data_IF_499507147274
#
_entry.id   IF_499507147274
#
_cell.length_a   1.000
_cell.length_b   1.000
_cell.length_c   1.000
_cell.angle_alpha   90.00
_cell.angle_beta   90.00
_cell.angle_gamma   90.00
#
_symmetry.space_group_name_H-M   'P 1'
#
loop_
_entity.id
_entity.type
_entity.pdbx_description
1 polymer ?
#
# COMPACT_ATOMS: atom_id res chain seq x y z
N UNK A 1 20.40 7.44 7.98
CA UNK A 1 20.34 6.75 6.41
C UNK A 1 19.60 7.84 5.88
N UNK A 2 19.96 8.16 4.63
CA UNK A 2 18.78 9.16 3.77
C UNK A 2 17.75 8.18 3.22
N UNK A 3 16.45 8.88 3.11
CA UNK A 3 15.04 8.11 2.58
C UNK A 3 15.58 7.26 1.36
N UNK A 4 16.45 8.26 0.06
CA UNK A 4 16.45 6.99 -1.14
C UNK A 4 17.97 6.52 -1.37
N UNK A 5 18.76 6.52 -0.44
CA UNK A 5 19.46 5.68 0.02
C UNK A 5 19.19 4.34 0.46
N UNK A 6 18.04 4.32 1.82
CA UNK A 6 17.64 2.84 2.09
C UNK A 6 16.13 2.66 0.58
N UNK A 7 16.04 3.42 -0.09
CA UNK A 7 14.88 2.69 -1.14
C UNK A 7 15.92 1.94 -2.21
N UNK A 8 17.31 2.85 -2.76
CA UNK A 8 18.30 2.19 -3.26
C UNK A 8 17.98 1.07 -3.20
N UNK A 9 19.28 0.70 -1.42
CA UNK A 9 19.63 -0.39 -1.20
C UNK A 9 18.78 -1.62 -0.84
N UNK A 10 17.53 -1.33 -0.63
CA UNK A 10 16.45 -2.59 -0.11
C UNK A 10 15.55 -2.88 -1.91
N UNK A 11 15.90 -1.77 -2.64
CA UNK A 11 15.64 -2.06 -3.73
C UNK A 11 16.62 -2.80 -5.37
N UNK A 12 17.67 -2.96 -4.56
CA UNK A 12 18.88 -3.42 -5.07
C UNK A 12 19.59 -5.44 -5.17
N UNK A 13 19.03 -6.22 -5.79
CA UNK A 13 19.17 -7.44 -5.61
C UNK A 13 20.81 -7.94 -5.38
N UNK A 14 21.69 -7.10 -5.80
CA UNK A 14 22.97 -7.25 -5.59
C UNK A 14 23.36 -6.71 -4.09
N UNK A 15 22.35 -6.34 -3.06
CA UNK A 15 22.70 -5.71 -1.89
C UNK A 15 21.84 -6.49 -0.46
N UNK A 16 21.34 -7.68 -1.33
CA UNK A 16 20.98 -8.93 -0.67
C UNK A 16 21.62 -10.20 0.55
N UNK A 17 20.77 -9.77 1.48
CA UNK A 17 21.92 -10.12 2.73
C UNK A 17 22.66 -8.81 3.57
N UNK A 18 22.58 -7.47 3.11
CA UNK A 18 23.91 -6.62 3.69
C UNK A 18 22.68 -5.87 4.36
N UNK A 19 21.31 -6.12 4.90
CA UNK A 19 20.35 -5.85 5.75
C UNK A 19 19.68 -6.96 6.04
N UNK A 20 18.97 -6.72 7.45
CA UNK A 20 18.19 -7.49 8.04
C UNK A 20 16.49 -7.09 8.12
N UNK A 21 16.21 -5.81 8.33
CA UNK A 21 15.46 -5.29 8.62
C UNK A 21 15.25 -3.63 7.74
N UNK A 22 14.04 -3.22 7.13
CA UNK A 22 13.96 -2.47 6.31
C UNK A 22 12.58 -1.76 7.27
N UNK A 23 12.60 -0.14 7.67
CA UNK A 23 11.67 0.75 8.17
C UNK A 23 11.03 1.20 6.54
N UNK A 24 9.88 0.92 6.38
CA UNK A 24 9.46 2.05 4.72
C UNK A 24 7.58 2.15 4.89
N UNK A 25 7.36 3.71 4.79
CA UNK A 25 5.97 4.00 4.59
C UNK A 25 5.22 3.20 3.02
N UNK A 26 3.86 2.77 3.07
CA UNK A 26 3.40 2.49 1.78
C UNK A 26 2.15 3.43 1.86
N UNK A 27 1.42 4.42 0.80
CA UNK A 27 -0.15 4.53 0.79
C UNK A 27 -0.59 3.66 -0.37
N UNK A 28 -1.73 3.36 0.04
CA UNK A 28 -2.65 2.67 -0.52
C UNK A 28 -3.91 3.63 -0.66
N UNK A 29 -4.42 3.85 -2.37
CA UNK A 29 -4.78 5.40 -2.83
C UNK A 29 -6.28 5.05 -2.76
N UNK A 30 -6.62 3.53 -3.08
CA UNK A 30 -8.07 2.97 -2.83
C UNK A 30 -8.46 1.98 -1.78
N UNK A 31 -9.27 1.93 -1.21
CA UNK A 31 -10.06 1.27 -0.11
C UNK A 31 -10.64 -0.11 -0.91
N UNK A 32 -10.91 -0.26 -1.89
CA UNK A 32 -11.53 -1.81 -2.63
C UNK A 32 -10.11 -2.46 -3.51
N UNK A 33 -8.49 -1.49 -3.64
CA UNK A 33 -7.51 -1.83 -3.99
C UNK A 33 -6.89 -2.30 -2.88
N UNK A 34 -6.36 -3.24 -2.68
CA UNK A 34 -5.59 -3.74 -1.43
C UNK A 34 -4.72 -3.04 -0.99
N UNK A 35 -3.83 -2.97 -3.10
CA UNK A 35 -2.25 -2.48 -3.21
C UNK A 35 -1.58 -3.36 -3.03
N UNK A 36 -1.66 -4.55 -2.05
CA UNK A 36 -0.92 -5.39 -1.30
C UNK A 36 0.10 -6.14 -2.45
N UNK A 37 -0.70 -6.31 -3.40
CA UNK A 37 -0.34 -7.30 -4.21
C UNK A 37 1.27 -7.13 -4.80
N UNK A 38 1.87 -5.83 -5.35
CA UNK A 38 2.95 -4.95 -5.34
C UNK A 38 3.54 -5.73 -4.63
N UNK A 39 3.36 -5.61 -3.01
CA UNK A 39 4.42 -5.72 -2.21
C UNK A 39 4.75 -7.21 -1.37
N UNK A 40 3.54 -7.85 -1.68
CA UNK A 40 3.64 -9.43 -0.93
C UNK A 40 3.74 -10.29 -2.03
N UNK A 41 3.21 -10.04 -3.11
CA UNK A 41 3.17 -10.72 -4.64
C UNK A 41 4.78 -11.92 -4.82
N UNK A 42 5.02 -12.74 -5.13
CA UNK A 42 6.08 -13.28 -5.85
C UNK A 42 6.83 -11.97 -7.00
N UNK A 43 5.69 -12.09 -7.88
CA UNK A 43 5.98 -10.63 -8.41
C UNK A 43 5.96 -9.55 -8.54
N UNK A 44 5.79 -9.07 -7.45
CA UNK A 44 4.99 -7.72 -6.91
C UNK A 44 6.79 -6.80 -7.05
N UNK A 45 6.24 -5.52 -7.80
CA UNK A 45 7.28 -4.73 -8.35
C UNK A 45 7.86 -4.09 -6.88
N UNK A 46 7.75 -3.81 -5.77
CA UNK A 46 8.21 -3.62 -4.63
C UNK A 46 8.24 -4.84 -3.36
N UNK A 47 8.04 -5.72 -3.87
CA UNK A 47 8.77 -6.99 -2.88
C UNK A 47 10.05 -6.81 -2.55
N UNK A 48 9.98 -5.98 -1.99
CA UNK A 48 11.78 -5.55 -1.41
C UNK A 48 11.96 -6.88 0.11
N UNK A 49 11.30 -7.38 0.54
CA UNK A 49 11.24 -9.15 1.10
C UNK A 49 12.01 -10.20 -0.02
N UNK A 50 11.61 -9.73 -1.23
CA UNK A 50 11.97 -10.92 -2.31
C UNK A 50 10.95 -12.58 -1.63
N UNK A 51 10.19 -12.02 -0.91
CA UNK A 51 8.70 -13.05 -1.14
C UNK A 51 8.76 -14.09 -2.03
N UNK A 52 8.72 -15.49 -2.04
CA UNK A 52 8.51 -16.19 -3.13
C UNK A 52 7.42 -17.32 -2.55
N UNK A 53 6.18 -17.54 -2.33
CA UNK A 53 5.21 -18.64 -1.67
C UNK A 53 4.02 -18.24 -2.43
N UNK A 54 3.77 -19.59 -3.42
CA UNK A 54 2.87 -20.18 -4.33
C UNK A 54 1.57 -20.11 -3.67
N UNK A 55 1.20 -20.66 -2.75
CA UNK A 55 -0.03 -20.09 -1.86
C UNK A 55 -0.48 -19.18 -1.47
N UNK A 56 0.63 -17.89 -1.39
CA UNK A 56 0.06 -16.25 -1.20
C UNK A 56 -0.02 -15.95 -2.23
N UNK A 57 0.64 -16.23 -3.71
CA UNK A 57 0.46 -15.45 -4.88
C UNK A 57 -1.03 -16.59 -5.26
N UNK A 58 -1.35 -17.68 -4.67
CA UNK A 58 -2.83 -18.17 -5.25
C UNK A 58 -4.11 -17.31 -4.65
N UNK A 59 -3.82 -17.07 -3.19
CA UNK A 59 -5.07 -16.14 -2.54
C UNK A 59 -4.93 -15.07 -3.28
N UNK A 60 -3.86 -14.01 -3.09
CA UNK A 60 -3.96 -12.85 -3.90
C UNK A 60 -4.65 -13.05 -5.28
N UNK A 61 -4.44 -14.09 -6.53
CA UNK A 61 -5.00 -14.05 -7.60
C UNK A 61 -6.45 -14.45 -7.35
N UNK A 62 -6.74 -14.82 -6.71
CA UNK A 62 -8.45 -15.84 -6.01
C UNK A 62 -9.31 -14.17 -5.99
N UNK A 63 -8.53 -13.42 -5.09
CA UNK A 63 -9.02 -11.82 -4.77
C UNK A 63 -9.21 -11.39 -5.39
N UNK A 64 -8.33 -10.76 -6.64
CA UNK A 64 -7.87 -10.26 -7.51
C UNK A 64 -9.25 -10.33 -8.81
N UNK A 65 -9.49 -11.61 -8.82
CA UNK A 65 -9.70 -12.12 -10.28
C UNK A 65 -11.17 -12.36 -9.98
N UNK A 66 -11.80 -12.88 -8.80
CA UNK A 66 -13.30 -12.71 -8.63
C UNK A 66 -14.56 -11.08 -8.49
N UNK A 67 -15.76 -11.60 -9.14
CA UNK A 67 -16.23 -10.69 -9.33
C UNK A 67 -17.20 -10.29 -7.66
N UNK A 68 -17.21 -11.67 -6.71
CA UNK A 68 -17.72 -12.21 -5.87
C UNK A 68 -17.33 -10.85 -4.62
N UNK A 69 -17.67 -10.34 -4.03
CA UNK A 69 -17.00 -9.84 -2.97
C UNK A 69 -17.11 -9.97 -1.80
N UNK A 70 -17.80 -11.04 -1.32
CA UNK A 70 -17.51 -12.01 -0.22
C UNK A 70 -16.30 -12.98 -0.24
N UNK A 71 -16.06 -13.67 -1.85
CA UNK A 71 -15.15 -14.02 -1.90
C UNK A 71 -14.06 -13.54 -2.38
N UNK A 72 -13.80 -12.23 -2.50
CA UNK A 72 -12.54 -11.81 -2.91
C UNK A 72 -11.98 -11.03 -1.22
N UNK A 73 -13.02 -11.12 -0.34
CA UNK A 73 -12.76 -10.55 1.06
C UNK A 73 -12.02 -11.90 1.94
N UNK A 74 -12.71 -12.74 1.20
CA UNK A 74 -12.20 -14.25 2.23
C UNK A 74 -10.87 -14.99 1.92
N UNK A 75 -10.60 -14.54 -0.01
CA UNK A 75 -8.85 -14.79 -0.50
C UNK A 75 -8.30 -13.58 -0.22
N UNK A 76 -8.63 -12.58 0.22
CA UNK A 76 -7.83 -11.37 0.79
C UNK A 76 -7.41 -11.81 2.16
N UNK A 77 -8.10 -12.60 3.00
CA UNK A 77 -8.01 -12.69 4.07
C UNK A 77 -6.96 -13.91 4.33
N UNK A 78 -7.49 -14.92 3.72
CA UNK A 78 -6.18 -16.02 3.80
C UNK A 78 -5.01 -15.12 3.17
N UNK A 79 -4.63 -14.62 2.42
CA UNK A 79 -3.81 -14.51 1.92
C UNK A 79 -3.23 -13.12 2.99
N UNK A 80 -3.72 -12.28 3.59
CA UNK A 80 -2.93 -11.51 4.95
C UNK A 80 -2.69 -12.57 6.37
N UNK A 81 -3.74 -14.01 6.41
CA UNK A 81 -2.92 -14.95 7.25
C UNK A 81 -1.90 -15.12 7.06
N UNK A 82 -1.81 -16.11 5.69
CA UNK A 82 -0.41 -16.41 5.09
C UNK A 82 0.74 -15.50 5.08
N UNK A 83 0.83 -14.15 4.78
CA UNK A 83 1.94 -12.94 4.82
C UNK A 83 2.01 -12.99 6.12
N UNK A 84 1.17 -12.95 7.29
CA UNK A 84 1.37 -12.96 8.58
C UNK A 84 2.50 -13.90 9.02
N UNK A 85 2.44 -14.95 8.67
CA UNK A 85 2.80 -16.73 9.08
C UNK A 85 4.61 -16.58 8.07
N UNK A 86 4.83 -15.80 7.57
CA UNK A 86 5.93 -15.34 6.79
C UNK A 86 6.46 -14.78 7.36
N UNK A 87 5.56 -13.33 7.53
CA UNK A 87 6.72 -12.65 8.52
C UNK A 87 7.54 -11.49 7.61
N UNK A 88 7.07 -11.78 6.55
CA UNK A 88 7.93 -10.88 5.15
C UNK A 88 7.81 -9.21 5.80
N UNK A 89 6.48 -8.41 6.06
CA UNK A 89 5.68 -7.67 6.08
C UNK A 89 5.36 -7.94 7.59
N UNK A 90 5.83 -6.19 8.72
CA UNK A 90 5.49 -6.34 10.02
C UNK A 90 4.21 -4.64 9.88
N UNK A 91 3.06 -4.37 9.90
CA UNK A 91 2.99 -3.75 9.90
C UNK A 91 2.37 -2.57 11.44
N UNK A 92 3.42 -1.47 11.43
CA UNK A 92 3.94 -1.37 12.68
C UNK A 92 2.72 0.05 13.39
N UNK A 93 2.51 0.81 12.26
CA UNK A 93 1.51 2.27 11.93
C UNK A 93 0.86 2.99 11.08
N UNK A 94 -0.48 2.96 11.36
CA UNK A 94 -0.94 4.04 10.10
C UNK A 94 -0.55 5.81 10.39
N UNK A 95 -0.11 6.25 9.30
CA UNK A 95 0.18 7.85 9.47
C UNK A 95 -1.45 8.20 9.17
N UNK A 96 -1.67 9.28 10.00
CA UNK A 96 -2.74 9.94 9.71
C UNK A 96 -2.34 11.73 8.97
N UNK A 97 -2.59 12.00 7.86
CA UNK A 97 -2.49 12.51 7.22
C UNK A 97 -3.69 13.98 7.14
N UNK A 98 -2.84 15.26 7.16
CA UNK A 98 -3.91 16.34 7.64
C UNK A 98 -3.86 17.07 6.14
N UNK A 99 -4.97 17.82 5.88
CA UNK A 99 -5.14 18.75 4.94
C UNK A 99 -5.75 20.53 5.85
N UNK A 100 -4.83 21.27 6.03
CA UNK A 100 -4.91 22.20 6.19
C UNK A 100 -5.33 23.55 5.34
N UNK A 101 -6.34 24.12 5.14
CA UNK A 101 -7.00 25.03 4.19
C UNK A 101 -7.54 26.20 4.85
N UNK A 102 -7.53 27.65 4.36
CA UNK A 102 -8.60 28.57 5.00
C UNK A 102 -9.65 28.36 5.45
N UNK A 103 -10.34 28.78 5.59
CA UNK A 103 -11.80 28.38 6.09
C UNK A 103 -12.41 29.04 5.17
N UNK A 104 -12.21 30.04 4.30
CA UNK A 104 -12.95 30.60 3.16
C UNK A 104 -12.78 29.64 2.02
N UNK A 105 -11.86 28.65 1.76
CA UNK A 105 -12.20 28.04 0.62
C UNK A 105 -12.61 26.66 0.41
N UNK A 106 -14.06 26.43 -0.19
CA UNK A 106 -14.48 25.40 -0.19
C UNK A 106 -14.39 24.86 -1.27
N UNK A 107 -15.41 24.01 -1.59
CA UNK A 107 -15.23 22.81 -2.37
C UNK A 107 -13.89 22.01 -2.59
N UNK A 108 -13.17 22.10 -1.99
CA UNK A 108 -11.96 20.79 -1.63
C UNK A 108 -12.90 19.79 -1.05
N UNK A 109 -12.56 18.52 -1.60
CA UNK A 109 -12.71 17.17 -1.05
C UNK A 109 -11.33 16.55 -0.24
N UNK A 110 -11.33 16.37 0.73
CA UNK A 110 -10.58 15.56 1.50
C UNK A 110 -10.69 14.08 2.02
N UNK A 111 -10.36 13.64 1.47
CA UNK A 111 -10.41 12.01 1.99
C UNK A 111 -8.96 10.99 2.09
N UNK A 112 -9.34 10.15 2.83
CA UNK A 112 -8.14 9.14 2.35
C UNK A 112 -8.03 8.47 0.95
N UNK A 113 -8.46 8.46 0.45
CA UNK A 113 -8.34 8.00 -0.77
C UNK A 113 -8.30 8.83 -2.01
N UNK A 114 -8.84 10.11 -2.15
CA UNK A 114 -8.90 11.39 -2.53
C UNK A 114 -7.86 12.34 -2.51
N UNK A 115 -6.65 12.59 -3.22
CA UNK A 115 -5.61 13.99 -3.41
C UNK A 115 -6.46 15.36 -3.41
N UNK A 116 -6.47 16.24 -2.67
CA UNK A 116 -7.12 17.42 -2.41
C UNK A 116 -7.25 17.98 -3.98
N UNK A 117 -5.92 18.02 -5.04
CA UNK A 117 -5.78 18.36 -6.26
C UNK A 117 -7.11 17.16 -7.41
N UNK A 118 -7.58 16.79 -6.96
CA UNK A 118 -8.73 16.01 -8.05
C UNK A 118 -10.24 16.76 -8.19
N UNK A 119 -10.35 17.48 -6.44
CA UNK A 119 -11.61 18.30 -6.17
C UNK A 119 -11.18 20.10 -6.41
N UNK A 120 -9.94 20.69 -7.39
CA UNK A 120 -10.00 21.58 -7.46
C UNK A 120 -10.44 22.67 -8.60
N UNK A 121 -10.99 22.00 -9.71
CA UNK A 121 -11.89 22.06 -10.49
C UNK A 121 -13.68 22.42 -9.66
N UNK A 122 -13.68 22.39 -8.28
CA UNK A 122 -15.13 22.92 -7.55
C UNK A 122 -14.29 23.67 -6.38
N UNK A 123 -13.02 24.22 -5.92
CA UNK A 123 -12.74 24.60 -5.12
C UNK A 123 -12.89 26.19 -5.36
N UNK A 124 -14.06 26.89 -4.62
CA UNK A 124 -14.00 28.24 -4.69
C UNK A 124 -13.65 28.85 -3.26
N UNK A 125 -13.27 30.43 -3.23
CA UNK A 125 -13.30 30.82 -2.75
C UNK A 125 -14.94 32.10 -1.91
N UNK A 126 -15.11 31.32 -0.67
CA UNK A 126 -16.08 32.32 -0.28
C UNK A 126 -15.99 33.24 0.63
N UNK A 127 -16.86 34.62 -0.10
CA UNK A 127 -16.29 35.68 0.84
C UNK A 127 -16.94 36.36 2.31
#
# INVERSE_FOLDING_TARGET
>A
MEFNTVISTVGDDSAVGDWDVSYLGFSFTNPEDTGVDYLIQSQGVNNFARLKDDELDSYLAAGAYTADKDASAAAYLKAYVRQAELCAYLPTDGVQTYCLRNKKVKGLNTSSTFIWSESMATAYIDD
#
